data_IF_904996495002
#
_entry.id   IF_904996495002
#
_cell.length_a   1.000
_cell.length_b   1.000
_cell.length_c   1.000
_cell.angle_alpha   90.00
_cell.angle_beta   90.00
_cell.angle_gamma   90.00
#
_symmetry.space_group_name_H-M   'P 1'
#
loop_
_entity.id
_entity.type
_entity.pdbx_description
1 polymer ?
#
# COMPACT_ATOMS: atom_id res chain seq x y z
N UNK A 1 18.80 10.21 -4.95
CA UNK A 1 18.06 9.93 -3.79
C UNK A 1 17.63 11.03 -2.92
N UNK A 2 16.66 11.29 -1.95
CA UNK A 2 16.14 11.90 -1.57
C UNK A 2 16.32 11.77 0.44
N UNK A 3 16.35 12.80 0.80
CA UNK A 3 16.71 12.43 2.25
C UNK A 3 15.58 12.89 3.18
N UNK A 4 15.22 11.79 3.89
CA UNK A 4 13.16 12.43 4.95
C UNK A 4 13.89 11.77 6.16
N UNK A 5 13.20 12.61 7.01
CA UNK A 5 13.19 12.33 8.98
C UNK A 5 13.31 10.64 8.95
N UNK A 6 12.25 9.90 8.45
CA UNK A 6 11.85 8.74 8.48
C UNK A 6 10.91 8.02 7.40
N UNK A 7 10.98 6.66 7.87
CA UNK A 7 10.69 5.73 6.44
C UNK A 7 8.79 6.14 6.49
N UNK A 8 7.84 6.92 7.36
CA UNK A 8 6.46 7.28 7.26
C UNK A 8 6.44 8.47 6.61
N UNK A 9 7.52 9.53 6.78
CA UNK A 9 7.34 10.23 5.95
C UNK A 9 7.74 10.17 4.68
N UNK A 10 8.67 9.68 4.13
CA UNK A 10 8.92 8.83 3.31
C UNK A 10 7.93 8.71 2.25
N UNK A 11 6.95 7.70 3.25
CA UNK A 11 6.05 6.94 2.47
C UNK A 11 4.73 8.24 2.39
N UNK A 12 4.44 8.86 2.90
CA UNK A 12 3.56 10.39 2.77
C UNK A 12 4.25 11.14 1.83
N UNK A 13 5.12 11.37 1.40
CA UNK A 13 5.65 12.33 -0.09
C UNK A 13 5.38 11.48 -1.03
N UNK A 14 5.78 9.61 -1.48
CA UNK A 14 4.80 9.06 -2.20
C UNK A 14 3.56 9.34 -2.37
N UNK A 15 2.86 9.03 -1.55
CA UNK A 15 1.31 9.05 -1.33
C UNK A 15 0.96 10.36 -2.12
N UNK A 16 1.49 11.50 -1.33
CA UNK A 16 0.84 12.87 -1.78
C UNK A 16 1.34 13.49 -3.40
N UNK A 17 2.57 12.94 -3.50
CA UNK A 17 3.35 13.21 -4.63
C UNK A 17 2.86 12.96 -6.16
N UNK A 18 1.60 11.68 -6.18
CA UNK A 18 1.20 11.16 -7.15
C UNK A 18 -0.08 12.09 -7.62
N UNK A 19 0.02 11.84 -8.73
CA UNK A 19 -1.66 12.57 -9.42
C UNK A 19 -2.29 11.74 -9.64
N UNK A 20 -3.37 11.47 -8.58
CA UNK A 20 -4.06 9.84 -8.10
C UNK A 20 -5.77 10.90 -9.82
N UNK A 21 -6.14 9.56 -9.54
CA UNK A 21 -7.50 9.67 -10.35
C UNK A 21 -8.54 8.73 -9.07
N UNK A 22 -10.02 9.75 -9.20
CA UNK A 22 -10.75 8.45 -8.73
C UNK A 22 -11.03 7.21 -9.62
N UNK A 23 -11.37 6.38 -8.80
CA UNK A 23 -11.13 4.89 -9.08
C UNK A 23 -9.81 4.25 -9.77
N UNK A 24 -8.46 4.92 -9.27
CA UNK A 24 -7.13 4.40 -9.02
C UNK A 24 -7.08 3.28 -7.96
N UNK A 25 -6.50 2.30 -8.28
CA UNK A 25 -6.45 1.49 -7.07
C UNK A 25 -4.79 1.17 -6.56
N UNK A 26 -5.11 1.24 -5.16
CA UNK A 26 -3.79 1.13 -4.40
C UNK A 26 -4.09 -0.49 -3.53
N UNK A 27 -2.69 -1.24 -3.66
CA UNK A 27 -3.18 -2.70 -3.31
C UNK A 27 -1.97 -2.61 -2.00
N UNK A 28 -2.27 -3.23 -0.78
CA UNK A 28 -1.78 -3.40 0.34
C UNK A 28 -2.04 -4.33 0.79
N UNK A 29 -1.34 -5.17 2.09
CA UNK A 29 -1.70 -6.28 2.98
C UNK A 29 -3.04 -5.83 3.88
N UNK A 30 -3.29 -6.09 4.82
CA UNK A 30 -4.21 -5.93 6.33
C UNK A 30 -3.13 -6.55 7.21
N UNK A 31 -2.52 -6.55 7.09
CA UNK A 31 -0.90 -6.90 8.15
C UNK A 31 -0.09 -5.87 8.14
N UNK A 32 -0.02 -4.60 7.17
CA UNK A 32 1.11 -3.18 7.03
C UNK A 32 1.28 -2.69 8.21
N UNK A 33 2.29 -2.19 8.65
CA UNK A 33 2.42 -1.41 9.87
C UNK A 33 2.27 -0.02 9.55
N UNK A 34 1.12 0.52 10.43
CA UNK A 34 0.23 1.67 10.13
C UNK A 34 0.64 3.03 9.35
N UNK A 35 2.23 3.25 9.45
CA UNK A 35 2.89 4.44 8.20
C UNK A 35 2.61 3.92 7.06
N UNK A 36 2.46 2.61 6.65
CA UNK A 36 2.22 2.11 5.20
C UNK A 36 0.68 1.76 4.96
N UNK A 37 -0.41 2.03 5.67
CA UNK A 37 -1.92 2.24 5.72
C UNK A 37 -2.93 3.57 5.63
N UNK A 38 -2.30 4.26 6.30
CA UNK A 38 -2.88 5.60 7.04
C UNK A 38 -2.83 6.14 5.39
N UNK A 39 -1.29 6.70 4.92
CA UNK A 39 -1.30 7.79 3.50
C UNK A 39 -2.42 6.96 2.69
N UNK A 40 -2.21 5.76 2.67
CA UNK A 40 -3.18 5.19 1.10
C UNK A 40 -4.89 5.93 1.45
N UNK A 41 -4.80 5.26 2.75
CA UNK A 41 -6.40 5.49 3.10
C UNK A 41 -6.75 6.59 2.82
N UNK A 42 -6.19 7.68 3.00
CA UNK A 42 -6.30 9.13 3.10
C UNK A 42 -6.54 9.87 1.90
N UNK A 43 -5.32 9.28 0.71
CA UNK A 43 -5.80 9.31 -0.61
C UNK A 43 -7.05 9.04 -1.25
N UNK A 44 -7.74 7.54 -0.47
CA UNK A 44 -8.40 6.88 -1.34
C UNK A 44 -9.59 8.00 -0.60
N UNK A 45 -9.79 8.27 0.40
CA UNK A 45 -11.26 9.07 0.99
C UNK A 45 -10.69 10.48 0.36
N UNK A 46 -9.52 11.39 -0.18
CA UNK A 46 -9.29 12.68 -0.85
C UNK A 46 -9.84 13.00 -2.60
N UNK A 47 -9.10 11.64 -3.18
CA UNK A 47 -9.45 11.51 -4.42
C UNK A 47 -10.09 10.30 -5.03
N UNK A 48 -10.39 9.66 -4.30
CA UNK A 48 -12.08 8.80 -4.66
C UNK A 48 -11.14 7.42 -5.10
N UNK A 49 -9.71 7.43 -4.39
CA UNK A 49 -8.90 6.36 -5.23
C UNK A 49 -9.70 5.18 -4.23
N UNK A 50 -9.54 4.11 -4.76
CA UNK A 50 -9.92 2.53 -3.62
C UNK A 50 -8.71 1.99 -3.18
N UNK A 51 -8.41 1.45 -1.97
CA UNK A 51 -7.74 0.94 -1.26
C UNK A 51 -7.82 -0.48 -0.84
N UNK A 52 -7.12 -1.51 -1.89
CA UNK A 52 -7.31 -2.82 -1.21
C UNK A 52 -6.43 -3.52 -0.59
N UNK A 53 -6.84 -3.85 0.61
CA UNK A 53 -6.05 -4.44 1.55
C UNK A 53 -6.55 -6.02 1.44
N UNK A 54 -5.72 -6.54 1.05
CA UNK A 54 -5.74 -8.72 1.10
C UNK A 54 -5.28 -9.06 2.20
N UNK A 55 -6.01 -9.99 2.50
CA UNK A 55 -5.49 -10.55 3.99
C UNK A 55 -4.63 -11.71 3.55
N UNK A 56 -4.05 -12.33 4.88
CA UNK A 56 -3.15 -12.67 4.82
C UNK A 56 -3.78 -14.08 5.02
N UNK A 57 -2.97 -15.18 5.01
CA UNK A 57 -3.64 -16.90 4.91
C UNK A 57 -2.22 -17.34 5.93
N UNK A 58 -2.81 -17.98 6.73
CA UNK A 58 -1.57 -19.13 7.85
C UNK A 58 -0.32 -17.78 8.11
N UNK A 59 -0.19 -16.24 8.24
CA UNK A 59 0.80 -15.60 8.63
C UNK A 59 0.97 -15.33 7.21
N UNK A 60 1.08 -15.75 6.21
CA UNK A 60 1.70 -14.81 5.11
C UNK A 60 0.82 -14.45 3.92
N UNK A 61 1.21 -13.83 3.65
CA UNK A 61 0.92 -13.11 1.82
C UNK A 61 1.16 -13.86 1.13
N UNK A 62 -0.22 -14.53 0.56
CA UNK A 62 0.20 -15.08 -1.25
C UNK A 62 0.43 -14.21 -2.17
N UNK A 63 1.74 -13.86 -2.83
CA UNK A 63 2.09 -13.06 -3.76
C UNK A 63 1.22 -13.41 -5.10
N UNK A 64 0.97 -14.83 -5.59
CA UNK A 64 -0.77 -14.66 -6.45
C UNK A 64 -1.28 -14.29 -6.21
N UNK A 65 -2.48 -13.75 -4.88
CA UNK A 65 -3.35 -12.93 -4.43
C UNK A 65 -3.13 -11.65 -5.06
N UNK A 66 -2.00 -10.62 -4.77
CA UNK A 66 -0.94 -9.57 -5.63
C UNK A 66 -1.25 -9.71 -6.84
N UNK A 67 -1.16 -10.40 -7.57
CA UNK A 67 -1.09 -10.21 -8.94
C UNK A 67 -2.56 -10.28 -9.39
N UNK A 68 -3.37 -11.04 -8.73
CA UNK A 68 -4.98 -11.63 -9.16
C UNK A 68 -5.30 -10.10 -9.27
N UNK A 69 -4.87 -9.29 -7.51
CA UNK A 69 -5.60 -8.25 -7.21
C UNK A 69 -5.17 -6.80 -8.03
N UNK A 70 -4.45 -7.31 -9.15
CA UNK A 70 -4.23 -5.78 -9.94
C UNK A 70 -4.90 -5.57 -11.26
N UNK A 71 -5.44 -4.78 -11.50
CA UNK A 71 -6.08 -4.93 -12.93
C UNK A 71 -5.62 -3.25 -13.76
N UNK A 72 -5.96 -3.20 -14.64
CA UNK A 72 -5.15 -2.09 -15.26
C UNK A 72 -5.57 -0.37 -14.59
N UNK A 73 -6.52 -0.21 -13.14
CA UNK A 73 -6.28 0.77 -12.59
C UNK A 73 -5.46 0.83 -11.62
N UNK A 74 -5.07 -0.46 -11.01
CA UNK A 74 -3.96 -0.52 -10.16
C UNK A 74 -2.85 0.51 -10.42
N UNK A 75 -2.72 1.53 -9.64
CA UNK A 75 -1.75 2.66 -9.78
C UNK A 75 -0.56 2.43 -8.71
N UNK A 76 -0.62 1.53 -7.70
CA UNK A 76 0.03 1.16 -6.18
C UNK A 76 0.06 0.17 -6.08
N UNK A 77 1.13 -0.55 -5.88
CA UNK A 77 1.48 -1.86 -4.56
C UNK A 77 1.91 -1.30 -3.66
N UNK A 78 1.86 -1.31 -2.31
CA UNK A 78 2.64 -0.88 -1.17
C UNK A 78 2.75 -1.66 -0.12
N UNK A 79 3.77 -2.59 -0.37
CA UNK A 79 4.12 -4.18 0.43
C UNK A 79 5.36 -3.68 1.56
N UNK A 80 5.12 -4.24 2.66
CA UNK A 80 6.56 -4.33 3.24
C UNK A 80 7.51 -5.25 3.14
N UNK A 81 8.39 -5.00 2.77
CA UNK A 81 9.94 -5.96 2.39
C UNK A 81 10.10 -7.19 2.88
N UNK A 82 9.47 -7.22 4.29
CA UNK A 82 9.68 -7.55 5.55
C UNK A 82 8.17 -7.74 6.19
N UNK A 83 7.51 -8.90 6.53
CA UNK A 83 6.06 -8.45 7.06
C UNK A 83 6.25 -7.75 8.48
N UNK A 84 5.75 -6.86 8.93
CA UNK A 84 5.87 -6.16 9.94
C UNK A 84 5.36 -7.28 11.25
N UNK A 85 4.26 -7.78 10.93
CA UNK A 85 3.65 -8.83 11.65
C UNK A 85 4.17 -10.74 12.02
N UNK A 86 4.50 -10.90 11.07
CA UNK A 86 4.83 -12.25 10.81
C UNK A 86 6.48 -12.22 10.53
N UNK A 87 7.07 -11.40 9.98
CA UNK A 87 8.68 -11.49 9.75
C UNK A 87 8.68 -11.99 8.47
N UNK A 88 7.97 -12.11 7.88
CA UNK A 88 7.64 -12.97 6.53
C UNK A 88 8.06 -12.41 5.20
N UNK A 89 8.97 -12.85 4.42
CA UNK A 89 9.69 -12.37 3.21
C UNK A 89 9.61 -13.31 2.13
#
# INVERSE_FOLDING_TARGET
MAFVKNTSEGLAFVANGLDWKAGDEIISTAVEYPSNVYPWMDVARRCGARHIMLPERDGRIDIQSIFDAATPRTRMIALSHVEYASGFR
#
